data_IF_711752458957
#
_entry.id   IF_711752458957
#
_cell.length_a   1.000
_cell.length_b   1.000
_cell.length_c   1.000
_cell.angle_alpha   90.00
_cell.angle_beta   90.00
_cell.angle_gamma   90.00
#
_symmetry.space_group_name_H-M   'P 1'
#
loop_
_entity.id
_entity.type
_entity.pdbx_description
1 polymer ?
#
# COMPACT_ATOMS: atom_id res chain seq x y z
N UNK A 1 -15.51 -9.43 -1.78
CA UNK A 1 -14.49 -10.00 -1.61
C UNK A 1 -13.18 -9.19 -1.09
N UNK A 2 -12.74 -9.59 -0.14
CA UNK A 2 -11.55 -8.55 0.64
C UNK A 2 -10.02 -8.70 0.05
N UNK A 3 -9.60 -7.51 -1.03
CA UNK A 3 -8.52 -8.40 -1.74
C UNK A 3 -7.07 -7.60 -1.09
N UNK A 4 -7.46 -6.48 -0.35
CA UNK A 4 -6.35 -6.28 0.40
C UNK A 4 -7.22 -5.84 1.84
N UNK A 5 -6.05 -6.50 2.37
CA UNK A 5 -6.55 -6.77 4.22
C UNK A 5 -6.09 -5.36 5.00
N UNK A 6 -7.09 -4.52 5.17
CA UNK A 6 -7.15 -3.27 5.56
C UNK A 6 -8.01 -3.53 6.43
N UNK A 7 -7.65 -3.69 7.66
CA UNK A 7 -7.94 -3.68 9.34
C UNK A 7 -7.68 -2.42 9.82
N UNK A 8 -8.76 -2.12 10.57
CA UNK A 8 -8.66 -0.43 11.36
C UNK A 8 -8.16 -1.00 12.40
N UNK A 9 -6.94 0.35 12.88
CA UNK A 9 -5.71 -0.13 13.51
C UNK A 9 -4.70 -0.08 12.80
N UNK A 10 -4.61 -0.84 11.70
CA UNK A 10 -2.93 -1.32 11.01
C UNK A 10 -2.76 -0.29 9.55
N UNK A 11 -1.45 -0.95 9.75
CA UNK A 11 -0.93 0.11 8.42
C UNK A 11 -1.18 -1.34 7.99
N UNK A 12 -1.25 -1.70 6.15
CA UNK A 12 -1.36 -2.19 5.36
C UNK A 12 0.07 -2.00 4.27
N UNK A 13 0.93 -2.68 4.34
CA UNK A 13 2.09 -1.71 2.82
C UNK A 13 1.77 -2.74 1.75
N UNK A 14 1.60 -2.38 0.52
CA UNK A 14 1.07 -3.29 -0.69
C UNK A 14 2.01 -2.46 -1.00
N UNK A 15 3.35 -3.83 -1.34
CA UNK A 15 4.73 -3.85 -2.82
C UNK A 15 4.17 -4.79 -3.68
N UNK A 16 5.26 -4.21 -4.73
CA UNK A 16 5.16 -4.92 -5.79
C UNK A 16 5.94 -3.88 -7.04
N UNK A 17 6.57 -4.76 -7.78
CA UNK A 17 7.48 -3.85 -9.58
C UNK A 17 5.99 -3.26 -9.77
N UNK A 18 7.00 -1.97 -10.45
CA UNK A 18 6.37 -1.30 -11.57
C UNK A 18 5.21 -1.99 -12.29
N UNK A 19 4.23 -1.26 -12.93
CA UNK A 19 2.94 -1.90 -13.64
C UNK A 19 2.84 -3.38 -13.23
N UNK A 20 2.42 -3.60 -12.17
CA UNK A 20 1.72 -4.76 -11.47
C UNK A 20 0.30 -4.58 -10.81
N UNK A 21 -0.22 -3.40 -11.33
CA UNK A 21 -1.44 -3.01 -10.70
C UNK A 21 -1.77 -2.75 -9.38
N UNK A 22 -0.88 -2.18 -9.15
CA UNK A 22 -0.64 -1.90 -7.22
C UNK A 22 -2.13 -0.83 -7.22
N UNK A 23 -1.27 0.44 -7.45
CA UNK A 23 -2.85 1.27 -7.86
C UNK A 23 -4.02 1.16 -8.33
N UNK A 24 -4.09 -0.14 -8.97
CA UNK A 24 -5.38 -0.36 -9.61
C UNK A 24 -6.07 -1.16 -8.55
N UNK A 25 -5.30 -1.94 -8.08
CA UNK A 25 -5.94 -2.99 -6.85
C UNK A 25 -6.23 -1.63 -5.72
N UNK A 26 -5.58 -0.95 -5.34
CA UNK A 26 -5.83 0.01 -4.56
C UNK A 26 -6.96 0.76 -4.47
N UNK A 27 -7.33 1.46 -6.27
CA UNK A 27 -8.70 2.14 -6.29
C UNK A 27 -9.73 1.23 -6.36
N UNK A 28 -9.34 -0.17 -6.47
CA UNK A 28 -10.96 -1.07 -6.57
C UNK A 28 -11.09 -1.72 -5.02
N UNK A 29 -9.91 -1.72 -4.17
CA UNK A 29 -10.45 -1.65 -2.82
C UNK A 29 -11.06 -0.64 -2.09
N UNK A 30 -10.34 0.82 -2.29
CA UNK A 30 -11.37 1.84 -2.33
C UNK A 30 -12.73 1.75 -2.75
N UNK A 31 -13.17 1.47 -3.85
CA UNK A 31 -14.43 1.40 -4.45
C UNK A 31 -15.41 0.90 -3.66
N UNK A 32 -14.86 -0.57 -2.71
CA UNK A 32 -15.70 -1.49 -2.08
C UNK A 32 -16.02 -0.76 -0.91
N UNK A 33 -14.78 -0.24 -0.05
CA UNK A 33 -15.01 0.60 1.11
C UNK A 33 -16.09 1.69 0.40
N UNK A 34 -16.15 2.34 -0.57
CA UNK A 34 -17.37 3.67 -1.00
C UNK A 34 -18.80 3.03 -0.82
N UNK A 35 -18.52 1.33 -1.46
CA UNK A 35 -20.10 0.94 -1.98
C UNK A 35 -20.73 0.70 -0.24
N UNK A 36 -20.26 0.45 0.86
CA UNK A 36 -21.16 0.82 1.61
C UNK A 36 -21.08 1.98 2.76
N UNK A 37 -20.33 2.92 1.82
CA UNK A 37 -20.68 4.62 2.49
C UNK A 37 -19.62 4.57 3.61
N UNK A 38 -18.43 4.16 3.41
CA UNK A 38 -16.81 4.55 4.34
C UNK A 38 -16.42 5.42 3.93
N UNK A 39 -16.14 6.69 4.52
CA UNK A 39 -15.26 7.78 4.54
C UNK A 39 -13.70 7.27 4.09
N UNK A 40 -13.43 7.39 2.85
CA UNK A 40 -12.11 7.80 2.50
C UNK A 40 -11.12 8.75 2.28
N UNK A 41 -9.67 8.38 2.44
CA UNK A 41 -8.71 9.91 1.97
C UNK A 41 -7.76 8.75 1.01
N UNK A 42 -7.73 9.83 0.02
CA UNK A 42 -6.68 9.18 -0.93
C UNK A 42 -5.90 9.84 -1.28
N UNK A 43 -4.47 9.88 -0.50
CA UNK A 43 -3.44 10.62 -1.28
C UNK A 43 -2.70 10.50 -2.78
N UNK A 44 -2.44 10.62 -3.60
CA UNK A 44 -2.20 11.04 -4.80
C UNK A 44 -1.21 11.50 -4.71
N UNK A 45 0.37 10.85 -5.04
CA UNK A 45 1.61 11.44 -5.19
C UNK A 45 1.79 11.83 -6.80
N UNK A 46 1.54 10.34 -7.83
CA UNK A 46 1.47 10.54 -9.54
C UNK A 46 0.06 10.60 -9.83
N UNK A 47 -0.79 10.18 -9.39
CA UNK A 47 -2.26 10.39 -10.50
C UNK A 47 -2.73 11.92 -9.99
N UNK A 48 -3.34 12.41 -10.93
CA UNK A 48 -4.42 13.37 -11.17
C UNK A 48 -5.94 12.72 -10.50
N UNK A 49 -6.29 13.45 -9.29
CA UNK A 49 -7.61 13.26 -8.95
C UNK A 49 -8.70 12.40 -9.90
N UNK A 50 -8.63 13.08 -11.44
CA UNK A 50 -9.78 12.98 -12.40
C UNK A 50 -9.34 11.18 -12.76
N UNK A 51 -8.01 11.09 -12.67
CA UNK A 51 -7.73 9.69 -13.23
C UNK A 51 -8.68 8.47 -12.05
N UNK A 52 -7.89 9.20 -11.06
CA UNK A 52 -8.80 7.91 -9.69
C UNK A 52 -10.23 8.29 -9.66
N UNK A 53 -11.26 9.07 -10.21
CA UNK A 53 -12.78 9.25 -10.25
C UNK A 53 -13.02 8.49 -11.36
N UNK A 54 -11.72 8.59 -12.61
CA UNK A 54 -12.31 7.95 -13.86
C UNK A 54 -12.38 6.57 -13.72
N UNK A 55 -11.76 6.14 -13.08
CA UNK A 55 -11.21 4.65 -12.45
C UNK A 55 -12.45 3.84 -11.64
N UNK A 56 -12.75 4.83 -10.28
CA UNK A 56 -13.94 4.72 -9.54
C UNK A 56 -14.63 3.82 -10.69
N UNK A 57 -15.22 5.35 -11.13
CA UNK A 57 -17.11 5.14 -11.81
C UNK A 57 -16.62 4.35 -13.24
N UNK A 58 -15.76 4.02 -14.08
CA UNK A 58 -15.56 3.48 -15.15
C UNK A 58 -15.69 2.18 -14.96
N UNK A 59 -14.99 1.60 -14.37
CA UNK A 59 -14.08 0.20 -14.21
C UNK A 59 -14.76 -0.49 -12.92
N UNK A 60 -14.93 0.10 -12.07
CA UNK A 60 -15.43 -0.16 -10.52
C UNK A 60 -17.11 0.10 -10.17
N UNK A 61 -17.50 0.84 -11.20
CA UNK A 61 -19.36 1.08 -11.11
C UNK A 61 -19.58 1.63 -9.72
N UNK A 62 -18.97 2.91 -9.41
CA UNK A 62 -19.30 3.88 -8.14
C UNK A 62 -19.95 4.75 -8.39
N UNK A 63 -21.03 4.88 -7.85
CA UNK A 63 -22.02 6.35 -8.28
C UNK A 63 -21.47 7.44 -7.97
N UNK A 64 -22.00 8.21 -8.64
CA UNK A 64 -21.79 9.53 -7.46
C UNK A 64 -22.75 9.55 -6.84
N UNK A 65 -23.32 9.36 -6.01
CA UNK A 65 -23.92 9.82 -4.66
C UNK A 65 -22.46 9.05 -3.61
N UNK A 66 -22.02 8.38 -4.06
CA UNK A 66 -21.08 7.20 -3.28
C UNK A 66 -19.68 8.20 -2.99
N UNK A 67 -19.45 8.77 -3.93
CA UNK A 67 -18.17 10.20 -4.40
C UNK A 67 -18.52 11.04 -3.00
N UNK A 68 -19.45 11.30 -2.17
CA UNK A 68 -19.57 12.47 -1.23
C UNK A 68 -18.45 11.60 0.50
N UNK A 69 -18.09 10.66 0.25
CA UNK A 69 -17.11 9.60 1.00
C UNK A 69 -15.77 9.94 0.68
N UNK A 70 -15.58 10.13 -0.81
CA UNK A 70 -14.48 10.08 -0.91
C UNK A 70 -13.71 11.80 -1.25
N UNK A 71 -12.40 11.47 -0.41
CA UNK A 71 -11.44 12.61 -0.20
C UNK A 71 -10.38 12.13 -0.88
N UNK A 72 -10.05 13.03 -2.35
CA UNK A 72 -8.61 12.59 -3.07
C UNK A 72 -8.20 14.07 -2.76
N UNK A 73 -6.85 13.79 -2.12
CA UNK A 73 -5.64 15.07 -2.18
C UNK A 73 -4.74 14.90 -2.92
N UNK A 74 -4.11 15.64 -3.65
CA UNK A 74 -3.08 15.57 -4.87
C UNK A 74 -2.06 16.10 -3.88
N UNK A 75 -1.86 15.16 -3.78
CA UNK A 75 -0.30 15.04 -2.28
C UNK A 75 1.22 15.49 -2.93
N UNK A 76 1.60 15.87 -4.36
CA UNK A 76 2.72 15.95 -4.92
C UNK A 76 3.28 17.19 -4.08
N UNK A 77 3.95 16.93 -3.20
CA UNK A 77 5.28 17.56 -2.59
C UNK A 77 4.60 17.73 -1.11
N UNK A 78 3.63 16.73 -0.43
CA UNK A 78 2.95 16.96 0.85
C UNK A 78 4.08 16.20 1.81
N UNK A 79 4.86 16.61 2.69
CA UNK A 79 5.39 16.07 3.70
C UNK A 79 4.50 14.78 4.74
N UNK A 80 5.11 14.06 5.40
CA UNK A 80 4.43 13.14 6.24
C UNK A 80 3.69 14.00 7.43
N UNK A 81 4.64 14.80 7.98
CA UNK A 81 3.58 15.65 8.55
C UNK A 81 2.11 16.87 8.44
N UNK A 82 2.68 16.82 6.93
CA UNK A 82 1.14 17.54 6.81
C UNK A 82 0.36 16.35 6.37
N UNK A 83 0.64 15.31 6.06
CA UNK A 83 -0.13 14.12 5.54
C UNK A 83 -0.96 13.50 6.65
N UNK A 84 -0.42 13.88 8.40
CA UNK A 84 -0.84 13.24 9.28
C UNK A 84 -1.90 14.12 9.53
N UNK A 85 -1.56 15.73 9.12
CA UNK A 85 -2.13 16.56 9.76
C UNK A 85 -3.78 16.65 9.34
N UNK A 86 -3.54 16.31 7.96
CA UNK A 86 -4.75 16.60 6.93
C UNK A 86 -6.05 15.05 8.28
N UNK A 87 -5.11 13.97 8.22
CA UNK A 87 -6.01 12.90 8.43
C UNK A 87 -6.30 13.20 10.23
N UNK A 88 -5.36 13.62 10.84
CA UNK A 88 -5.75 14.43 12.13
C UNK A 88 -7.21 15.49 12.35
N UNK A 89 -7.18 15.74 11.21
CA UNK A 89 -8.11 17.28 11.52
C UNK A 89 -9.29 15.97 10.63
N UNK A 90 -9.86 14.72 10.27
CA UNK A 90 -10.67 14.35 9.83
C UNK A 90 -10.52 13.02 10.89
N UNK A 91 -10.33 13.21 12.36
CA UNK A 91 -10.50 11.59 12.86
C UNK A 91 -11.46 11.45 13.04
N UNK A 92 -12.26 10.20 13.46
CA UNK A 92 -13.51 10.08 14.22
C UNK A 92 -14.46 10.03 12.37
N UNK A 93 -13.95 10.96 11.25
CA UNK A 93 -15.22 10.43 10.26
C UNK A 93 -14.19 9.76 9.15
N UNK A 94 -12.93 9.07 9.51
CA UNK A 94 -12.33 8.57 8.50
C UNK A 94 -12.21 7.04 8.63
N UNK A 95 -12.94 6.20 7.58
CA UNK A 95 -12.48 4.40 7.77
C UNK A 95 -11.31 4.07 7.13
N UNK A 96 -10.93 4.79 6.39
CA UNK A 96 -9.40 4.13 5.68
C UNK A 96 -8.83 5.22 4.61
N UNK A 97 -7.46 5.20 4.74
CA UNK A 97 -6.31 6.45 3.89
C UNK A 97 -5.66 5.44 3.12
N UNK A 98 -5.44 5.69 1.69
CA UNK A 98 -4.27 5.62 0.82
C UNK A 98 -3.55 5.97 0.87
N UNK A 99 -2.56 6.00 0.23
CA UNK A 99 -1.27 6.43 0.15
C UNK A 99 -0.48 6.00 -1.60
N UNK A 100 -0.26 6.98 -2.19
CA UNK A 100 -0.06 6.31 -3.33
C UNK A 100 1.03 7.23 -4.12
N UNK A 101 2.28 7.08 -3.33
CA UNK A 101 3.23 5.67 -2.96
C UNK A 101 4.89 6.43 -2.05
N UNK A 102 5.02 5.45 -1.21
CA UNK A 102 5.99 5.84 -0.57
C UNK A 102 7.54 6.60 -0.93
N UNK A 103 7.46 5.97 -1.89
CA UNK A 103 9.06 6.97 -2.54
C UNK A 103 8.58 8.31 -2.71
N UNK A 104 8.07 8.67 -3.25
CA UNK A 104 7.43 10.03 -3.22
C UNK A 104 6.99 10.63 -1.91
N UNK A 105 6.30 9.81 -0.70
CA UNK A 105 6.76 10.44 0.20
C UNK A 105 7.53 10.76 0.73
N UNK A 106 8.55 9.87 0.77
CA UNK A 106 10.08 10.04 1.45
C UNK A 106 10.67 11.25 0.75
N UNK A 107 10.40 11.20 -0.48
CA UNK A 107 10.69 12.28 -0.86
C UNK A 107 10.59 13.83 -0.72
N UNK A 108 9.29 13.76 -0.28
CA UNK A 108 8.37 15.23 0.03
C UNK A 108 8.86 15.25 1.62
N UNK A 109 9.04 14.22 2.44
CA UNK A 109 9.17 14.67 3.76
C UNK A 109 10.72 14.82 4.04
N UNK A 110 11.66 13.87 3.54
CA UNK A 110 13.24 14.40 3.76
C UNK A 110 14.08 14.76 2.64
N UNK A 111 13.66 15.07 1.32
CA UNK A 111 14.38 15.20 0.39
C UNK A 111 14.99 14.64 -0.45
N UNK A 112 16.13 14.41 -1.41
CA UNK A 112 16.63 13.32 -1.93
C UNK A 112 17.31 12.63 -1.04
N UNK A 113 17.63 11.51 -0.95
CA UNK A 113 18.79 10.95 0.03
C UNK A 113 20.10 10.20 -0.43
N UNK A 114 21.15 10.58 -0.15
CA UNK A 114 22.96 10.99 -0.34
C UNK A 114 22.84 9.18 -0.52
N UNK A 115 22.30 8.26 0.22
CA UNK A 115 22.68 7.02 0.46
C UNK A 115 21.93 6.09 0.76
N UNK A 116 21.82 4.59 0.73
CA UNK A 116 21.09 3.53 0.91
C UNK A 116 20.43 4.00 2.44
N UNK A 117 21.36 3.64 3.08
CA UNK A 117 21.27 3.01 4.59
C UNK A 117 20.77 4.94 4.67
N UNK A 118 20.77 6.14 4.60
CA UNK A 118 20.28 7.27 5.23
C UNK A 118 18.56 7.03 4.74
N UNK A 119 18.28 6.22 3.46
CA UNK A 119 17.25 5.60 2.81
C UNK A 119 16.59 4.96 3.59
N UNK A 120 17.04 4.29 3.41
CA UNK A 120 16.38 2.86 4.71
C UNK A 120 15.92 3.54 6.16
N UNK A 121 16.48 4.16 6.87
CA UNK A 121 16.11 5.01 7.70
C UNK A 121 15.18 6.09 7.85
N UNK A 122 14.99 6.38 6.95
CA UNK A 122 13.91 7.52 6.47
C UNK A 122 12.27 6.56 6.11
N UNK A 123 12.65 5.26 5.38
CA UNK A 123 11.26 4.44 5.19
C UNK A 123 11.23 4.16 6.82
N UNK A 124 11.59 3.48 7.29
CA UNK A 124 11.44 2.75 8.47
C UNK A 124 10.87 4.23 9.33
N UNK A 125 11.27 5.05 9.46
CA UNK A 125 10.73 6.19 10.19
C UNK A 125 8.58 6.04 10.00
N UNK A 126 8.89 6.75 8.45
CA UNK A 126 7.61 6.56 7.90
C UNK A 126 6.64 5.66 8.12
N UNK A 127 6.90 4.47 8.36
CA UNK A 127 6.19 3.14 8.54
C UNK A 127 5.51 3.09 9.97
N UNK A 128 7.05 3.69 10.69
CA UNK A 128 6.50 3.66 12.21
C UNK A 128 5.47 4.51 12.54
N UNK A 129 5.55 5.79 12.44
CA UNK A 129 4.56 7.20 12.20
C UNK A 129 3.67 6.38 11.30
N UNK A 130 3.20 6.05 10.31
CA UNK A 130 2.37 5.52 9.31
C UNK A 130 1.01 4.54 10.63
N UNK A 131 1.55 3.40 11.35
CA UNK A 131 1.33 2.51 12.29
C UNK A 131 1.10 2.92 13.53
N UNK A 132 1.86 3.79 14.01
CA UNK A 132 1.23 4.42 15.47
C UNK A 132 -0.06 5.53 14.75
N UNK A 133 -0.37 6.11 13.76
CA UNK A 133 -1.32 7.12 13.42
C UNK A 133 -2.72 5.96 13.21
N UNK A 134 -2.33 5.03 12.12
CA UNK A 134 -3.51 3.55 11.83
C UNK A 134 -4.12 3.36 13.31
N UNK A 135 -2.84 3.21 14.59
CA UNK A 135 -3.64 2.59 15.91
C UNK A 135 -4.03 3.51 16.55
N UNK A 136 -3.80 4.70 16.90
CA UNK A 136 -3.91 6.31 17.41
C UNK A 136 -5.41 6.64 16.98
N UNK A 137 -5.73 6.39 15.69
CA UNK A 137 -6.63 7.25 15.35
C UNK A 137 -8.15 5.91 15.04
N UNK A 138 -7.61 4.40 15.11
CA UNK A 138 -8.54 3.64 14.95
C UNK A 138 -8.81 3.32 13.27
N UNK A 139 -8.13 3.64 12.34
CA UNK A 139 -8.31 3.51 10.60
C UNK A 139 -7.26 2.61 10.36
N UNK A 140 -7.72 1.88 8.71
CA UNK A 140 -6.85 1.40 8.30
C UNK A 140 -5.92 2.51 7.14
N UNK A 141 -4.67 1.87 7.22
CA UNK A 141 -3.78 3.12 6.11
C UNK A 141 -3.27 2.05 5.54
N UNK A 142 -3.30 1.88 4.20
CA UNK A 142 -2.62 0.96 3.36
C UNK A 142 -1.59 2.30 2.04
N UNK A 143 -0.46 1.95 2.37
CA UNK A 143 0.45 2.39 2.18
C UNK A 143 1.44 1.89 0.88
N UNK A 144 1.00 2.22 -0.55
CA UNK A 144 1.85 1.73 -1.72
C UNK A 144 3.30 1.87 -1.54
N UNK A 145 4.11 0.41 -1.93
CA UNK A 145 5.28 0.66 -2.26
C UNK A 145 6.25 -0.27 -3.33
N UNK A 146 7.01 0.58 -4.41
CA UNK A 146 7.37 0.53 -5.22
C UNK A 146 8.69 -0.06 -5.29
N UNK A 147 8.95 -1.91 -5.84
CA UNK A 147 10.31 -2.77 -5.69
C UNK A 147 10.77 -2.00 -7.43
N UNK A 148 12.08 -1.66 -7.14
CA UNK A 148 12.65 -1.43 -8.45
C UNK A 148 12.77 -2.05 -9.71
N UNK A 149 13.05 -1.77 -10.86
CA UNK A 149 13.45 -2.80 -11.82
C UNK A 149 14.31 -3.37 -11.49
N UNK A 150 14.36 -4.63 -12.61
CA UNK A 150 15.39 -6.14 -12.09
C UNK A 150 16.61 -5.63 -11.83
N UNK A 151 17.23 -4.38 -12.78
CA UNK A 151 18.47 -3.85 -11.97
C UNK A 151 18.92 -3.63 -10.95
N UNK A 152 17.65 -3.22 -10.17
CA UNK A 152 17.62 -2.64 -8.48
C UNK A 152 16.98 -3.62 -7.43
N UNK A 153 16.91 -5.26 -7.82
CA UNK A 153 16.54 -6.12 -6.78
C UNK A 153 16.49 -6.41 -5.70
N UNK A 154 17.96 -5.95 -5.95
CA UNK A 154 18.99 -6.75 -4.77
C UNK A 154 18.75 -5.42 -3.37
N UNK A 155 18.67 -3.68 -3.63
CA UNK A 155 18.28 -2.27 -3.17
C UNK A 155 16.36 -3.21 -2.74
N UNK A 156 15.84 -3.71 -3.79
CA UNK A 156 14.44 -3.84 -3.32
C UNK A 156 14.39 -5.01 -2.32
N UNK A 157 14.94 -5.75 -2.31
CA UNK A 157 15.17 -6.87 -1.38
C UNK A 157 15.44 -6.32 -0.17
N UNK A 158 17.03 -5.75 0.16
CA UNK A 158 17.00 -5.11 1.27
C UNK A 158 16.42 -3.98 1.80
N UNK A 159 15.02 -3.44 0.91
CA UNK A 159 14.25 -2.55 1.39
C UNK A 159 12.86 -3.07 1.73
N UNK A 160 12.67 -4.76 1.89
CA UNK A 160 11.34 -5.45 2.04
C UNK A 160 12.02 -6.21 3.13
N UNK A 161 13.36 -6.45 3.68
CA UNK A 161 13.87 -6.92 5.04
C UNK A 161 14.26 -5.70 5.63
N UNK A 162 14.20 -4.70 5.09
CA UNK A 162 14.41 -3.52 6.49
C UNK A 162 13.00 -3.23 7.08
N UNK A 163 11.88 -3.17 6.15
CA UNK A 163 10.33 -3.30 6.59
C UNK A 163 10.29 -4.08 7.68
N UNK A 164 10.73 -5.78 7.40
CA UNK A 164 10.30 -6.92 8.15
C UNK A 164 11.23 -6.63 9.38
N UNK A 165 11.89 -5.68 9.79
CA UNK A 165 12.79 -5.91 11.05
C UNK A 165 12.08 -4.32 12.09
N UNK A 166 11.69 -4.02 10.65
CA UNK A 166 10.94 -2.81 11.68
C UNK A 166 9.37 -2.86 12.26
N UNK A 167 8.75 -3.73 11.67
CA UNK A 167 7.28 -4.19 11.58
C UNK A 167 6.98 -5.50 12.75
N UNK A 168 8.12 -6.00 13.47
CA UNK A 168 7.89 -7.35 14.51
C UNK A 168 7.36 -7.01 15.75
N UNK A 169 6.10 -7.29 15.76
CA UNK A 169 5.32 -7.13 16.48
C UNK A 169 4.59 -5.67 16.81
N UNK A 170 4.65 -5.39 15.87
CA UNK A 170 3.56 -3.93 15.19
C UNK A 170 2.51 -4.51 14.17
N UNK A 171 1.45 -3.15 14.73
CA UNK A 171 0.21 -3.82 13.79
C UNK A 171 0.27 -3.08 12.55
N UNK A 172 1.14 -3.95 11.73
CA UNK A 172 1.54 -3.81 10.17
C UNK A 172 1.31 -5.10 9.14
N UNK A 173 0.55 -5.25 8.64
CA UNK A 173 0.46 -6.36 7.29
C UNK A 173 1.01 -6.05 5.87
N UNK A 174 2.05 -6.91 5.30
CA UNK A 174 2.95 -6.68 4.57
C UNK A 174 1.89 -7.45 3.43
N UNK A 175 1.77 -7.39 2.41
CA UNK A 175 1.23 -7.40 1.23
C UNK A 175 2.02 -7.63 -0.38
N UNK A 176 2.06 -8.51 -1.00
CA UNK A 176 2.82 -8.67 -1.76
C UNK A 176 2.19 -8.59 -3.60
N UNK A 177 2.42 -8.00 -4.51
CA UNK A 177 1.75 -8.36 -5.95
C UNK A 177 2.42 -8.84 -6.54
N UNK A 178 1.98 -9.90 -7.72
CA UNK A 178 2.95 -10.50 -8.11
C UNK A 178 2.04 -10.54 -9.73
N UNK A 179 2.88 -10.84 -10.96
CA UNK A 179 2.21 -11.17 -11.83
C UNK A 179 2.90 -12.55 -12.19
N UNK A 180 1.18 -13.70 -12.80
CA UNK A 180 1.54 -15.06 -13.12
C UNK A 180 2.38 -15.48 -11.72
N UNK A 181 3.00 -16.70 -12.25
CA UNK A 181 3.94 -17.64 -11.36
C UNK A 181 5.07 -17.04 -10.74
N UNK A 182 5.47 -16.04 -10.96
CA UNK A 182 7.08 -15.62 -10.27
C UNK A 182 6.84 -15.21 -8.95
N UNK A 183 6.94 -16.26 -7.56
CA UNK A 183 7.63 -15.78 -6.66
C UNK A 183 9.14 -15.90 -6.76
N UNK A 184 9.68 -14.64 -6.27
CA UNK A 184 11.13 -14.63 -6.15
C UNK A 184 11.41 -15.36 -5.20
N UNK A 185 12.54 -16.43 -4.85
CA UNK A 185 13.32 -17.24 -4.19
C UNK A 185 14.30 -16.11 -3.76
N UNK A 186 14.65 -15.53 -3.90
CA UNK A 186 15.56 -14.32 -3.05
C UNK A 186 14.70 -13.75 -2.20
N UNK A 187 13.68 -13.26 -2.08
CA UNK A 187 12.99 -12.37 -0.77
C UNK A 187 12.71 -13.44 0.19
N UNK A 188 13.60 -12.94 1.49
CA UNK A 188 13.11 -13.76 3.14
C UNK A 188 11.73 -13.13 3.05
N UNK A 189 10.76 -13.97 3.29
CA UNK A 189 9.42 -13.73 3.57
C UNK A 189 9.42 -14.54 4.90
N UNK A 190 9.54 -13.34 6.00
CA UNK A 190 8.79 -13.76 7.43
C UNK A 190 7.47 -13.89 7.65
N UNK A 191 7.11 -14.81 8.20
CA UNK A 191 5.98 -16.10 8.72
C UNK A 191 4.03 -15.32 7.53
N UNK A 192 4.29 -14.35 6.90
CA UNK A 192 2.73 -14.08 6.34
C UNK A 192 2.77 -13.60 5.64
N UNK A 193 2.85 -13.27 4.10
CA UNK A 193 2.70 -12.87 3.10
C UNK A 193 1.81 -13.37 2.30
N UNK A 194 0.38 -11.97 2.52
CA UNK A 194 -0.83 -12.35 1.55
C UNK A 194 0.08 -11.78 -0.12
N UNK A 195 -0.39 -12.62 -1.15
CA UNK A 195 0.11 -13.07 -2.16
C UNK A 195 -1.17 -12.51 -3.25
N UNK A 196 -1.24 -11.27 -4.03
CA UNK A 196 -2.45 -11.13 -4.75
C UNK A 196 -1.40 -11.12 -6.22
N UNK A 197 -2.09 -12.14 -6.78
CA UNK A 197 -1.94 -12.47 -8.32
C UNK A 197 -2.93 -11.96 -8.99
N UNK A 198 -2.62 -11.14 -10.26
CA UNK A 198 -3.06 -9.99 -11.39
C UNK A 198 -2.94 -10.61 -12.59
N UNK A 199 -4.00 -11.29 -12.83
CA UNK A 199 -4.33 -12.04 -14.79
C UNK A 199 -4.82 -10.68 -15.33
N UNK A 200 -4.52 -10.37 -15.71
CA UNK A 200 -5.42 -8.86 -16.49
C UNK A 200 -6.64 -7.72 -15.50
N UNK A 201 -7.91 -8.45 -15.79
CA UNK A 201 -9.06 -7.96 -14.76
C UNK A 201 -8.94 -8.81 -13.45
N UNK A 202 -8.86 -9.94 -13.85
CA UNK A 202 -8.99 -11.00 -12.81
C UNK A 202 -7.69 -10.99 -11.19
N UNK A 203 -8.86 -10.77 -10.20
CA UNK A 203 -7.76 -10.63 -9.49
C UNK A 203 -8.35 -12.27 -8.20
N UNK A 204 -7.17 -13.12 -8.31
CA UNK A 204 -6.90 -14.22 -8.11
C UNK A 204 -6.90 -13.53 -6.48
N UNK A 205 -7.25 -13.76 -5.09
CA UNK A 205 -6.71 -13.91 -3.83
C UNK A 205 -6.60 -15.10 -3.10
N UNK A 206 -5.25 -15.25 -2.67
CA UNK A 206 -4.91 -16.05 -1.97
C UNK A 206 -4.77 -15.89 -0.60
N UNK A 207 -5.56 -15.89 0.36
CA UNK A 207 -5.79 -16.11 2.04
C UNK A 207 -4.65 -16.64 2.54
N UNK A 208 -3.55 -15.91 3.52
CA UNK A 208 -2.89 -16.58 3.98
C UNK A 208 -1.73 -18.08 3.51
N UNK A 209 -1.17 -17.95 2.69
CA UNK A 209 -0.69 -18.76 1.79
C UNK A 209 0.80 -19.06 2.33
N UNK A 210 1.17 -19.33 3.17
CA UNK A 210 2.38 -19.95 3.58
C UNK A 210 3.36 -20.12 2.19
N UNK A 211 4.51 -18.82 1.98
CA UNK A 211 5.02 -19.11 0.85
C UNK A 211 5.51 -19.75 0.54
N UNK A 212 6.35 -20.09 1.84
CA UNK A 212 7.26 -21.47 1.95
C UNK A 212 6.64 -23.18 1.49
N UNK A 213 5.12 -23.12 1.66
CA UNK A 213 4.51 -24.06 0.98
C UNK A 213 4.85 -24.34 -0.59
N UNK A 214 4.25 -23.09 -0.78
CA UNK A 214 4.32 -22.64 -2.73
C UNK A 214 5.45 -23.36 -2.90
N UNK A 215 6.31 -22.92 -2.17
CA UNK A 215 7.99 -23.11 -3.06
C UNK A 215 8.19 -24.62 -3.12
N UNK A 216 8.05 -24.76 -2.28
CA UNK A 216 8.24 -26.12 -2.08
C UNK A 216 7.61 -27.37 -2.99
N UNK A 217 6.12 -26.66 -3.27
CA UNK A 217 5.64 -27.93 -4.12
C UNK A 217 5.78 -27.27 -5.81
N UNK A 218 6.06 -26.53 -5.92
CA UNK A 218 6.82 -25.79 -7.55
C UNK A 218 8.20 -26.78 -7.97
N UNK A 219 9.08 -26.55 -7.00
CA UNK A 219 10.67 -27.27 -7.08
C UNK A 219 10.84 -29.06 -6.63
N UNK A 220 9.15 -29.64 -6.72
CA UNK A 220 9.37 -31.17 -6.73
C UNK A 220 8.80 -31.33 -8.15
#
# INVERSE_FOLDING_TARGET
MEIIKSEKGYLTILTGKTDMGKSTITVYDASEYLKVASNVIFFSYEYCQSIIYNKLISHFGVGWSTLFHLNIVDAAGLSLSMLESIVKAKAGSVDVVYIDYLDLLQKATYGESKDEGTSLKQIQAIVSDLAVLAKELNIAIVLLSQVGSSSDFEKSISRLNAFAETVKGKNVVKMFIGKGNVIDSRIQYDDVVHVILVEGYDLRHFSSVNIREIYKSENK
#
